data_IF_904846348771
#
_entry.id   IF_904846348771
#
_cell.length_a   1.000
_cell.length_b   1.000
_cell.length_c   1.000
_cell.angle_alpha   90.00
_cell.angle_beta   90.00
_cell.angle_gamma   90.00
#
_symmetry.space_group_name_H-M   'P 1'
#
loop_
_entity.id
_entity.type
_entity.pdbx_description
1 polymer ?
#
# COMPACT_ATOMS: atom_id res chain seq x y z
N UNK A 1 -13.16 -0.33 -15.66
CA UNK A 1 -11.80 0.14 -16.00
C UNK A 1 -10.78 -0.30 -14.77
N UNK A 2 -9.68 -0.55 -14.36
CA UNK A 2 -9.09 -0.73 -12.91
C UNK A 2 -8.99 0.44 -13.04
N UNK A 3 -8.19 0.61 -11.08
CA UNK A 3 -7.87 1.39 -10.55
C UNK A 3 -6.44 1.35 -10.87
N UNK A 4 -6.09 2.69 -10.87
CA UNK A 4 -4.15 2.90 -11.24
C UNK A 4 -3.89 3.51 -9.75
N UNK A 5 -2.91 2.37 -9.16
CA UNK A 5 -2.28 3.03 -8.05
C UNK A 5 -1.39 3.31 -7.92
N UNK A 6 -0.39 4.48 -7.22
CA UNK A 6 0.69 4.47 -7.04
C UNK A 6 1.28 4.43 -5.80
N UNK A 7 2.28 4.63 -5.26
CA UNK A 7 3.17 4.32 -3.96
C UNK A 7 4.40 5.08 -3.79
N UNK A 8 4.20 6.22 -3.52
CA UNK A 8 5.00 6.70 -3.41
C UNK A 8 6.52 6.65 -2.41
N UNK A 9 6.14 6.98 -0.82
CA UNK A 9 6.69 6.07 0.31
C UNK A 9 6.57 4.58 0.36
N UNK A 10 7.66 4.19 0.98
CA UNK A 10 8.98 5.10 1.60
C UNK A 10 10.20 5.07 0.66
N UNK A 11 10.14 5.56 -0.50
CA UNK A 11 11.21 6.00 -1.17
C UNK A 11 11.05 5.26 -3.18
N UNK A 12 11.73 4.88 -3.51
CA UNK A 12 12.23 3.80 -4.95
C UNK A 12 11.70 2.22 -4.43
N UNK A 13 11.82 1.59 -5.61
CA UNK A 13 11.70 -0.12 -5.33
C UNK A 13 13.10 -0.62 -4.79
N UNK A 14 12.97 -1.14 -3.84
CA UNK A 14 13.68 -1.88 -3.07
C UNK A 14 14.51 -1.30 -1.95
N UNK A 15 13.85 0.37 -1.49
CA UNK A 15 14.08 0.92 -0.48
C UNK A 15 14.56 0.44 1.00
N UNK A 16 15.51 -0.04 1.67
CA UNK A 16 15.95 -0.40 3.25
C UNK A 16 14.91 0.46 3.76
N UNK A 17 14.04 -0.26 4.83
CA UNK A 17 13.13 0.13 5.69
C UNK A 17 13.45 -0.85 6.95
N UNK A 18 13.16 0.24 8.30
CA UNK A 18 13.45 -0.37 9.34
C UNK A 18 12.33 0.14 10.41
N UNK A 19 11.79 -0.51 11.45
CA UNK A 19 10.85 -0.05 12.58
C UNK A 19 9.56 0.58 11.93
N UNK A 20 8.90 1.58 12.14
CA UNK A 20 7.53 1.65 11.20
C UNK A 20 7.56 2.22 10.27
N UNK A 21 6.77 1.50 8.76
CA UNK A 21 7.07 1.99 7.25
C UNK A 21 5.62 2.73 7.01
N UNK A 22 6.33 4.12 6.45
CA UNK A 22 5.09 4.48 6.28
C UNK A 22 4.54 4.46 4.83
N UNK A 23 3.29 4.24 3.92
CA UNK A 23 3.21 3.92 2.60
C UNK A 23 2.37 5.17 2.36
N UNK A 24 2.66 6.03 1.51
CA UNK A 24 1.76 6.87 0.58
C UNK A 24 1.27 6.72 -0.52
N UNK A 25 0.09 6.34 -0.61
CA UNK A 25 -0.68 5.76 -1.91
C UNK A 25 -1.42 6.93 -2.22
N UNK A 26 -1.81 6.78 -3.98
CA UNK A 26 -2.71 7.75 -4.54
C UNK A 26 -3.00 7.12 -5.13
N UNK A 27 -4.41 7.34 -6.01
CA UNK A 27 -4.53 6.68 -6.90
C UNK A 27 -5.72 7.59 -7.72
N UNK A 28 -6.48 6.50 -9.28
CA UNK A 28 -6.75 7.54 -10.10
C UNK A 28 -7.75 6.52 -10.92
N UNK A 29 -8.79 6.92 -11.68
CA UNK A 29 -9.64 5.96 -11.65
C UNK A 29 -10.69 5.44 -11.44
N UNK A 30 -10.70 5.63 -10.05
CA UNK A 30 -11.77 4.97 -8.81
C UNK A 30 -13.30 5.81 -9.15
N UNK A 31 -14.18 5.36 -8.69
CA UNK A 31 -15.26 5.95 -9.00
C UNK A 31 -15.98 6.42 -7.97
N UNK A 32 -16.83 7.84 -8.10
CA UNK A 32 -16.96 9.03 -6.77
C UNK A 32 -17.56 8.00 -5.27
N UNK A 33 -17.19 7.92 -4.44
CA UNK A 33 -17.56 7.57 -2.75
C UNK A 33 -16.37 6.58 -2.26
N UNK A 34 -16.91 5.88 -1.02
CA UNK A 34 -16.29 5.49 -0.48
C UNK A 34 -15.25 4.39 -0.65
N UNK A 35 -13.90 3.89 -0.82
CA UNK A 35 -13.26 3.12 -1.31
C UNK A 35 -12.15 2.63 -0.23
N UNK A 36 -11.50 1.11 -0.28
CA UNK A 36 -11.31 0.57 0.87
C UNK A 36 -9.89 0.45 -0.16
N UNK A 37 -8.63 0.97 0.72
CA UNK A 37 -7.27 0.68 1.00
C UNK A 37 -6.57 -1.11 1.74
N UNK A 38 -6.03 -1.40 1.23
CA UNK A 38 -5.89 -2.61 2.02
C UNK A 38 -3.98 -2.49 1.48
N UNK A 39 -3.41 -2.91 2.62
CA UNK A 39 -1.86 -3.18 2.88
C UNK A 39 -1.59 -4.48 3.25
N UNK A 40 -0.86 -5.07 2.09
CA UNK A 40 -0.37 -6.55 2.46
C UNK A 40 1.38 -6.56 2.48
N UNK A 41 1.62 -7.14 3.51
CA UNK A 41 3.47 -7.81 2.93
C UNK A 41 3.77 -9.21 2.91
N UNK A 42 4.18 -9.38 2.14
CA UNK A 42 4.58 -10.94 1.46
C UNK A 42 3.03 -11.47 1.86
N UNK A 43 1.64 -11.24 1.04
CA UNK A 43 0.61 -12.14 1.13
C UNK A 43 -0.02 -11.48 2.65
N UNK A 44 0.49 -11.47 3.82
CA UNK A 44 -0.36 -10.88 5.07
C UNK A 44 -0.70 -9.38 4.90
N UNK A 45 -2.38 -9.01 5.27
CA UNK A 45 -2.89 -8.01 5.10
C UNK A 45 -2.13 -7.49 6.63
N UNK A 46 -1.61 -6.21 6.52
CA UNK A 46 -0.79 -5.58 7.33
C UNK A 46 -1.65 -4.05 8.05
N UNK A 47 -2.62 -3.56 7.18
CA UNK A 47 -3.06 -2.53 7.60
C UNK A 47 -4.87 -2.09 6.84
N UNK A 48 -5.72 -1.52 7.23
CA UNK A 48 -6.70 -1.50 5.63
C UNK A 48 -7.70 -0.03 6.18
N UNK A 49 -7.57 0.58 5.63
CA UNK A 49 -8.34 1.87 5.67
C UNK A 49 -9.84 1.97 4.50
N UNK A 50 -10.69 2.78 5.00
CA UNK A 50 -11.64 2.87 4.04
C UNK A 50 -11.80 4.61 4.15
N UNK A 51 -11.66 5.28 2.53
CA UNK A 51 -12.18 6.51 2.66
C UNK A 51 -12.69 7.41 1.26
N UNK A 52 -12.80 8.09 1.48
CA UNK A 52 -13.63 8.83 -0.29
C UNK A 52 -12.21 9.76 -0.98
N UNK A 53 -11.19 9.92 -0.18
CA UNK A 53 -10.11 10.59 -0.77
C UNK A 53 -9.84 9.35 -1.64
N UNK A 54 -8.96 10.12 -3.07
CA UNK A 54 -7.86 9.67 -3.53
C UNK A 54 -6.48 9.12 -3.42
N UNK A 55 -6.25 10.46 -2.46
CA UNK A 55 -4.82 11.05 -1.82
C UNK A 55 -4.31 11.92 -1.70
N UNK A 56 -2.99 12.29 -0.58
CA UNK A 56 -2.76 10.94 -0.29
C UNK A 56 -3.16 10.26 1.23
N UNK A 57 -3.17 8.99 1.08
CA UNK A 57 -3.51 8.08 1.39
C UNK A 57 -2.45 7.48 2.76
N UNK A 58 -2.35 7.36 3.87
CA UNK A 58 -0.88 7.00 4.89
C UNK A 58 -1.38 5.77 5.46
N UNK A 59 -0.65 4.61 5.23
CA UNK A 59 -0.86 2.89 5.91
C UNK A 59 0.44 2.79 6.45
N UNK A 60 0.47 2.31 7.45
CA UNK A 60 1.42 2.07 8.06
C UNK A 60 1.51 0.14 8.14
N UNK A 61 3.41 0.43 8.11
CA UNK A 61 3.43 -1.22 8.61
C UNK A 61 4.91 -1.09 9.63
N UNK A 62 4.87 -2.30 10.66
CA UNK A 62 6.22 -2.61 11.18
C UNK A 62 6.59 -3.42 11.09
N UNK A 63 7.96 -3.18 10.57
CA UNK A 63 8.99 -4.30 10.05
C UNK A 63 9.50 -4.92 11.19
N UNK A 64 9.15 -4.84 12.45
CA UNK A 64 10.04 -5.65 13.47
C UNK A 64 9.74 -7.24 13.26
N UNK A 65 8.77 -7.28 13.18
CA UNK A 65 8.39 -8.96 13.12
C UNK A 65 8.92 -9.46 11.74
N UNK A 66 9.00 -8.96 11.00
CA UNK A 66 9.51 -9.51 9.26
C UNK A 66 10.95 -9.59 9.76
N UNK A 67 11.38 -10.72 8.91
CA UNK A 67 13.08 -11.16 8.79
C UNK A 67 14.11 -10.11 7.98
N UNK A 68 15.22 -9.99 8.09
CA UNK A 68 15.67 -9.00 7.57
C UNK A 68 15.94 -9.63 5.60
N UNK A 69 15.67 -8.64 4.35
CA UNK A 69 15.70 -9.26 3.57
C UNK A 69 14.57 -8.41 2.75
N UNK A 70 14.72 -9.16 1.74
CA UNK A 70 13.46 -8.46 0.60
C UNK A 70 11.60 -9.18 1.05
N UNK A 71 11.16 -7.31 0.97
CA UNK A 71 9.51 -7.97 1.10
C UNK A 71 8.57 -6.93 -0.05
N UNK A 72 7.86 -8.10 0.06
CA UNK A 72 6.69 -7.74 -1.23
C UNK A 72 5.75 -6.89 -0.07
N UNK A 73 6.07 -5.75 -0.49
CA UNK A 73 4.20 -4.67 -0.27
C UNK A 73 3.36 -4.98 -1.54
N UNK A 74 1.87 -5.08 -0.99
CA UNK A 74 1.29 -4.98 -2.07
C UNK A 74 -0.06 -4.11 -1.58
N UNK A 75 -0.05 -2.96 -2.11
CA UNK A 75 -1.78 -2.48 -2.05
C UNK A 75 -2.85 -2.30 -2.99
N UNK A 76 -3.83 -2.92 -2.41
CA UNK A 76 -5.31 -3.10 -3.26
C UNK A 76 -6.23 -2.43 -2.75
N UNK A 77 -6.81 -1.34 -3.80
CA UNK A 77 -7.73 -0.85 -3.32
C UNK A 77 -8.91 -1.20 -4.02
N UNK A 78 -10.29 -1.10 -3.37
CA UNK A 78 -11.83 -1.48 -4.06
C UNK A 78 -12.46 -0.37 -3.59
N UNK A 79 -13.09 0.00 -4.79
CA UNK A 79 -14.39 1.59 -5.15
C UNK A 79 -15.69 1.02 -4.71
N UNK A 80 -16.45 1.84 -4.83
CA UNK A 80 -17.97 1.75 -4.26
C UNK A 80 -18.72 0.95 -5.61
N UNK A 81 -18.02 1.04 -6.59
CA UNK A 81 -18.36 0.85 -7.85
C UNK A 81 -18.08 -0.68 -8.24
N UNK A 82 -17.47 -1.58 -7.38
CA UNK A 82 -16.45 -2.66 -7.23
C UNK A 82 -15.82 -3.02 -8.17
N UNK A 83 -14.98 -1.67 -8.72
CA UNK A 83 -13.58 -1.97 -9.48
C UNK A 83 -12.29 -2.06 -8.29
N UNK A 84 -11.60 -2.59 -9.08
CA UNK A 84 -10.08 -3.20 -7.76
C UNK A 84 -8.71 -2.52 -9.18
N UNK A 85 -7.90 -2.26 -8.30
CA UNK A 85 -6.66 -2.27 -8.48
C UNK A 85 -5.44 -2.48 -7.43
N UNK A 86 -4.16 -2.96 -7.80
CA UNK A 86 -3.54 -3.22 -7.25
C UNK A 86 -1.74 -2.94 -7.77
N UNK A 87 -1.20 -2.16 -6.98
CA UNK A 87 0.64 -1.89 -6.64
C UNK A 87 1.39 -2.93 -5.89
N UNK A 88 2.64 -3.22 -6.43
CA UNK A 88 3.35 -3.81 -5.65
C UNK A 88 4.40 -2.80 -5.43
N UNK A 89 5.62 -2.81 -4.39
CA UNK A 89 6.54 -2.53 -4.05
C UNK A 89 7.14 -2.78 -3.67
N UNK A 90 8.65 -3.13 -3.59
CA UNK A 90 9.64 -4.06 -3.03
C UNK A 90 10.29 -3.18 -1.74
N UNK A 91 10.55 -4.19 -1.21
CA UNK A 91 11.46 -3.43 0.02
C UNK A 91 12.11 -4.17 0.56
N UNK A 92 13.58 -3.63 1.16
CA UNK A 92 14.79 -4.28 1.93
C UNK A 92 14.47 -4.23 3.64
N UNK A 93 13.94 -4.95 4.45
CA UNK A 93 13.90 -5.11 5.95
C UNK A 93 15.33 -5.47 6.28
N UNK A 94 15.88 -4.03 7.01
CA UNK A 94 16.96 -4.17 7.78
C UNK A 94 16.66 -3.69 9.55
N UNK A 95 16.41 -4.68 9.87
CA UNK A 95 15.97 -4.31 11.57
C UNK A 95 17.49 -4.92 12.26
#
# INVERSE_FOLDING_TARGET
GSIRIFITQPGADGATVSGTVWFTIWIENAAAGSKTYTLSVDGSVVDSTSTTSNGPVSMAWTSSGAPNGSHMATVTVRDSAGATGSAGRTLSVQN
#
